data_IF_536719665887
#
_entry.id   IF_536719665887
#
_cell.length_a   1.000
_cell.length_b   1.000
_cell.length_c   1.000
_cell.angle_alpha   90.00
_cell.angle_beta   90.00
_cell.angle_gamma   90.00
#
_symmetry.space_group_name_H-M   'P 1'
#
loop_
_entity.id
_entity.type
_entity.pdbx_description
1 polymer ?
#
# COMPACT_ATOMS: atom_id res chain seq x y z
N UNK A 1 1.48 17.77 38.33
CA UNK A 1 0.44 16.68 38.46
C UNK A 1 -0.38 17.65 38.12
N UNK A 2 -1.09 17.62 36.83
CA UNK A 2 -1.91 18.69 36.14
C UNK A 2 -3.10 17.29 35.03
N UNK A 3 -3.03 16.41 35.37
CA UNK A 3 -3.81 15.36 34.58
C UNK A 3 -5.02 15.68 34.97
N UNK A 4 -6.44 16.50 34.15
CA UNK A 4 -7.37 16.16 34.77
C UNK A 4 -8.28 14.96 33.67
N UNK A 5 -8.37 14.12 34.53
CA UNK A 5 -9.23 13.06 33.47
C UNK A 5 -10.46 12.78 32.99
N UNK A 6 -11.08 13.59 32.78
CA UNK A 6 -12.36 14.30 32.30
C UNK A 6 -13.29 14.31 30.75
N UNK A 7 -13.72 13.57 30.30
CA UNK A 7 -14.05 13.06 29.18
C UNK A 7 -15.42 14.46 28.72
N UNK A 8 -15.32 15.28 28.05
CA UNK A 8 -16.05 16.26 27.34
C UNK A 8 -16.70 15.66 26.03
N UNK A 9 -15.98 14.69 25.80
CA UNK A 9 -16.85 13.98 24.30
C UNK A 9 -17.65 13.11 24.60
N UNK A 10 -18.89 13.26 24.88
CA UNK A 10 -19.91 12.72 25.14
C UNK A 10 -21.07 11.45 23.83
N UNK A 11 -20.04 11.40 22.80
CA UNK A 11 -20.53 10.78 21.54
C UNK A 11 -20.14 9.24 21.61
N UNK A 12 -21.20 8.00 21.24
CA UNK A 12 -20.43 7.38 21.84
C UNK A 12 -19.52 6.51 20.32
N UNK A 13 -18.60 7.67 19.78
CA UNK A 13 -17.91 7.34 19.00
C UNK A 13 -16.24 6.73 19.52
N UNK A 14 -15.85 5.73 18.92
CA UNK A 14 -14.50 5.34 19.25
C UNK A 14 -13.42 6.26 19.95
N UNK A 15 -13.13 6.33 20.84
CA UNK A 15 -11.92 6.84 21.43
C UNK A 15 -11.02 6.72 20.30
N UNK A 16 -10.11 7.49 19.95
CA UNK A 16 -9.02 7.55 19.10
C UNK A 16 -7.71 7.12 19.77
N UNK A 17 -7.66 6.59 20.69
CA UNK A 17 -6.92 6.04 21.63
C UNK A 17 -7.08 4.39 21.63
N UNK A 18 -8.12 3.82 21.12
CA UNK A 18 -8.73 2.63 20.63
C UNK A 18 -8.20 2.43 19.44
N UNK A 19 -8.39 3.23 18.59
CA UNK A 19 -8.02 3.15 17.01
C UNK A 19 -6.67 2.97 16.79
N UNK A 20 -5.80 3.82 17.63
CA UNK A 20 -4.51 3.71 17.07
C UNK A 20 -4.20 2.38 17.43
N UNK A 21 -4.30 2.14 19.28
CA UNK A 21 -4.03 1.00 19.76
C UNK A 21 -4.26 -0.21 19.19
N UNK A 22 -5.59 -0.58 18.09
CA UNK A 22 -6.25 -1.54 17.32
C UNK A 22 -5.26 -1.57 15.82
N UNK A 23 -4.48 -0.44 15.29
CA UNK A 23 -3.71 -0.07 14.54
C UNK A 23 -2.64 -0.94 14.70
N UNK A 24 -2.13 -0.29 16.05
CA UNK A 24 -0.34 -0.52 16.63
C UNK A 24 -0.47 -2.21 16.73
N UNK A 25 -1.07 -2.93 17.22
CA UNK A 25 -1.64 -3.92 17.13
C UNK A 25 -1.78 -5.22 16.22
N UNK A 26 -2.63 -4.64 15.09
CA UNK A 26 -1.75 -5.25 13.67
C UNK A 26 -0.59 -5.12 13.31
N UNK A 27 -0.33 -4.17 13.42
CA UNK A 27 1.64 -4.44 12.94
C UNK A 27 2.50 -5.01 13.98
N UNK A 28 2.61 -5.38 14.72
CA UNK A 28 2.87 -5.77 15.82
C UNK A 28 2.76 -7.68 15.34
N UNK A 29 1.70 -8.04 15.46
CA UNK A 29 1.16 -9.00 15.02
C UNK A 29 1.97 -9.31 13.50
N UNK A 30 1.84 -8.57 12.32
CA UNK A 30 1.89 -8.90 11.00
C UNK A 30 3.56 -8.61 10.67
N UNK A 31 4.66 -8.00 12.12
CA UNK A 31 6.05 -8.04 11.93
C UNK A 31 6.34 -9.10 12.96
N UNK A 32 5.60 -9.59 13.72
CA UNK A 32 6.02 -10.95 14.97
C UNK A 32 6.28 -12.04 13.67
N UNK A 33 4.69 -12.35 13.36
CA UNK A 33 4.47 -13.42 11.99
C UNK A 33 5.32 -13.61 10.89
N UNK A 34 5.91 -12.46 10.41
CA UNK A 34 7.16 -12.44 9.25
C UNK A 34 8.07 -12.59 9.75
N UNK A 35 8.64 -11.86 10.46
CA UNK A 35 10.43 -12.45 11.42
C UNK A 35 10.54 -13.85 11.19
N UNK A 36 9.32 -15.19 11.67
CA UNK A 36 9.72 -16.10 12.20
C UNK A 36 9.49 -16.92 10.78
N UNK A 37 8.65 -16.48 9.95
CA UNK A 37 8.47 -16.96 8.44
C UNK A 37 9.73 -16.56 7.41
N UNK A 38 10.38 -15.60 8.17
CA UNK A 38 11.17 -15.29 6.75
C UNK A 38 12.65 -16.06 7.17
N UNK A 39 12.56 -16.48 8.32
CA UNK A 39 14.17 -17.31 9.05
C UNK A 39 14.16 -18.71 8.78
N UNK A 40 13.06 -18.83 8.20
CA UNK A 40 12.98 -20.20 7.92
C UNK A 40 12.94 -20.59 6.57
N UNK A 41 12.47 -19.96 5.24
CA UNK A 41 12.52 -19.67 4.07
C UNK A 41 13.68 -19.18 3.37
N UNK A 42 14.39 -18.26 4.03
CA UNK A 42 15.89 -17.82 3.63
C UNK A 42 16.42 -18.44 3.85
N UNK A 43 16.44 -19.61 5.14
CA UNK A 43 17.57 -20.57 5.41
C UNK A 43 17.73 -21.95 4.54
N UNK A 44 16.32 -22.21 3.63
CA UNK A 44 16.68 -23.40 2.90
C UNK A 44 16.19 -23.24 1.63
N UNK A 45 15.92 -21.77 1.30
CA UNK A 45 15.91 -21.75 -0.47
C UNK A 45 16.74 -20.39 -0.30
N UNK A 46 18.41 -20.51 -0.88
CA UNK A 46 19.05 -19.72 -1.08
C UNK A 46 18.66 -18.51 -2.14
N UNK A 47 19.61 -17.50 -1.57
CA UNK A 47 19.44 -15.87 -2.66
C UNK A 47 19.01 -16.10 -3.91
N UNK A 48 18.33 -16.44 -4.59
CA UNK A 48 18.17 -16.38 -6.27
C UNK A 48 18.36 -15.12 -6.48
N UNK A 49 19.58 -14.41 -6.73
CA UNK A 49 20.14 -12.97 -7.80
C UNK A 49 19.28 -13.65 -9.09
N UNK A 50 18.12 -12.74 -9.25
CA UNK A 50 17.94 -12.50 -10.63
C UNK A 50 19.15 -11.44 -11.68
N UNK A 51 19.74 -11.83 -12.20
CA UNK A 51 20.42 -11.25 -13.32
C UNK A 51 20.10 -11.60 -14.23
N UNK A 52 18.93 -11.09 -15.05
CA UNK A 52 18.47 -10.79 -16.38
C UNK A 52 19.55 -10.27 -17.75
N UNK A 53 19.96 -11.80 -17.98
CA UNK A 53 20.58 -11.59 -19.13
C UNK A 53 20.15 -12.60 -20.35
N UNK A 54 19.93 -12.64 -21.29
CA UNK A 54 18.63 -12.93 -21.63
C UNK A 54 19.14 -14.40 -22.45
N UNK A 55 18.46 -15.30 -22.36
CA UNK A 55 18.16 -15.90 -23.73
C UNK A 55 17.32 -17.18 -23.36
N UNK A 56 15.85 -17.47 -23.77
CA UNK A 56 15.01 -18.55 -23.70
C UNK A 56 15.05 -19.35 -22.72
N UNK A 57 13.94 -19.63 -22.26
CA UNK A 57 12.98 -20.74 -21.57
C UNK A 57 11.97 -20.09 -21.11
N UNK A 58 10.62 -20.67 -21.62
CA UNK A 58 9.33 -20.32 -21.17
C UNK A 58 9.20 -20.51 -20.10
N UNK A 59 9.18 -19.65 -18.93
CA UNK A 59 8.27 -19.91 -17.68
C UNK A 59 6.67 -19.62 -17.63
N UNK A 60 5.81 -20.43 -17.94
CA UNK A 60 4.62 -20.38 -18.13
C UNK A 60 4.28 -20.07 -16.85
N UNK A 61 4.49 -18.82 -16.60
CA UNK A 61 3.65 -17.80 -14.70
C UNK A 61 2.62 -17.70 -15.47
N UNK A 62 1.02 -18.57 -14.64
CA UNK A 62 0.32 -18.76 -14.40
C UNK A 62 -0.03 -17.32 -13.69
N UNK A 63 -0.24 -15.88 -14.64
CA UNK A 63 -0.63 -14.79 -13.91
C UNK A 63 -2.13 -14.93 -14.41
N UNK A 64 -3.58 -14.96 -13.35
CA UNK A 64 -4.40 -15.15 -13.70
C UNK A 64 -4.75 -13.19 -14.41
N UNK A 65 -4.59 -13.77 -15.78
CA UNK A 65 -5.35 -12.57 -16.55
C UNK A 65 -6.54 -11.88 -15.67
N UNK A 66 -6.78 -10.60 -15.35
CA UNK A 66 -7.75 -9.71 -14.79
C UNK A 66 -8.37 -9.79 -15.74
N UNK A 67 -9.53 -10.32 -16.34
CA UNK A 67 -10.76 -10.08 -16.64
C UNK A 67 -11.78 -8.80 -16.47
N UNK A 68 -10.98 -7.52 -15.29
CA UNK A 68 -11.53 -6.34 -15.54
C UNK A 68 -11.26 -5.96 -17.21
N UNK A 69 -12.28 -5.42 -17.50
CA UNK A 69 -12.48 -4.17 -18.87
C UNK A 69 -11.75 -3.01 -17.95
N UNK A 70 -11.47 -2.48 -18.57
CA UNK A 70 -11.07 -1.14 -18.19
C UNK A 70 -11.34 0.00 -19.37
N UNK A 71 -11.76 0.92 -19.75
CA UNK A 71 -12.62 1.75 -20.30
C UNK A 71 -11.61 3.01 -20.73
N UNK A 72 -10.03 2.67 -20.84
CA UNK A 72 -9.13 3.63 -20.90
C UNK A 72 -7.80 3.09 -21.13
N UNK A 73 -7.10 3.53 -21.86
CA UNK A 73 -5.94 2.76 -22.73
C UNK A 73 -4.76 2.75 -21.65
N UNK A 74 -3.67 1.58 -21.40
CA UNK A 74 -2.91 2.14 -20.49
C UNK A 74 -1.79 3.10 -20.69
N UNK A 75 -1.17 3.81 -20.03
CA UNK A 75 -0.48 4.73 -20.16
C UNK A 75 0.75 4.60 -19.46
N UNK A 76 1.93 5.11 -20.09
CA UNK A 76 3.55 5.07 -19.77
C UNK A 76 3.50 5.54 -18.55
N UNK A 77 4.32 5.62 -17.35
CA UNK A 77 4.50 5.95 -16.52
C UNK A 77 5.61 7.10 -16.50
N UNK A 78 5.57 8.47 -16.11
CA UNK A 78 6.18 9.41 -16.11
C UNK A 78 7.29 10.19 -14.57
N UNK A 79 7.77 10.69 -15.33
CA UNK A 79 8.90 11.17 -13.93
C UNK A 79 8.86 12.76 -13.89
N UNK A 80 7.99 13.53 -15.10
CA UNK A 80 7.14 14.64 -14.56
C UNK A 80 6.82 15.29 -13.54
N UNK A 81 7.22 16.11 -13.19
CA UNK A 81 5.89 16.55 -11.66
C UNK A 81 4.87 17.10 -11.90
N UNK A 82 3.85 16.50 -12.70
CA UNK A 82 2.54 16.73 -13.16
C UNK A 82 1.54 15.78 -13.19
N UNK A 83 0.21 15.60 -13.45
CA UNK A 83 -0.88 14.62 -13.46
C UNK A 83 -0.51 13.86 -15.06
N UNK A 84 -0.70 12.67 -15.01
CA UNK A 84 -0.51 11.83 -16.24
C UNK A 84 -1.82 11.26 -16.74
N UNK A 85 -2.54 11.52 -17.61
CA UNK A 85 -3.87 11.67 -17.60
C UNK A 85 -4.53 10.36 -19.33
N UNK A 86 -5.18 9.45 -19.37
CA UNK A 86 -5.88 8.82 -20.60
C UNK A 86 -5.86 9.71 -21.36
N UNK A 87 -6.31 9.77 -23.16
CA UNK A 87 -6.75 10.05 -23.72
C UNK A 87 -8.75 10.35 -23.78
N UNK A 88 -8.80 11.78 -24.05
CA UNK A 88 -10.60 12.08 -23.36
C UNK A 88 -10.61 12.23 -21.89
N UNK A 89 -9.97 12.30 -21.12
CA UNK A 89 -9.95 12.70 -19.72
C UNK A 89 -9.64 14.18 -19.34
N UNK A 90 -9.57 14.78 -17.96
CA UNK A 90 -9.84 15.72 -17.57
C UNK A 90 -9.30 15.38 -16.03
N UNK A 91 -8.42 16.29 -15.60
CA UNK A 91 -8.06 16.38 -14.03
C UNK A 91 -8.06 17.80 -13.27
N UNK A 92 -8.85 17.89 -12.40
CA UNK A 92 -9.22 19.31 -12.20
C UNK A 92 -8.56 19.35 -10.74
N UNK A 93 -8.30 20.71 -9.91
CA UNK A 93 -7.79 20.43 -8.87
C UNK A 93 -9.32 20.81 -8.11
N UNK A 94 -9.39 20.50 -7.28
CA UNK A 94 -10.70 20.69 -6.07
C UNK A 94 -10.99 21.99 -4.92
N UNK A 95 -10.05 21.54 -4.53
CA UNK A 95 -9.37 22.79 -3.24
C UNK A 95 -7.81 22.52 -3.19
N UNK A 96 -7.06 23.57 -3.67
CA UNK A 96 -5.17 23.69 -3.32
C UNK A 96 -5.58 23.85 -1.40
N UNK A 97 -4.22 23.32 -0.81
CA UNK A 97 -3.80 23.87 -0.04
C UNK A 97 -3.58 25.29 -0.01
N UNK A 98 -3.92 25.93 1.43
CA UNK A 98 -3.55 27.15 1.73
C UNK A 98 -4.86 28.17 1.28
N UNK A 99 -6.07 27.89 0.70
CA UNK A 99 -7.41 28.42 0.28
C UNK A 99 -8.29 28.64 1.44
N UNK A 100 -8.51 29.76 1.93
CA UNK A 100 -9.34 30.03 2.99
C UNK A 100 -11.43 29.74 2.90
#
# INVERSE_FOLDING_TARGET
ETFDATRYNQSDNKPFEEVLEASLSRRSILKGGLGISAMTAFGAFGLAGCNSSSSGTSASNGSGVSKAVLNFDSIPGSLTDAVSIPQGYTAQVLVPWGTP
#
